data_IF_383636688048
#
_entry.id   IF_383636688048
#
_cell.length_a   1.000
_cell.length_b   1.000
_cell.length_c   1.000
_cell.angle_alpha   90.00
_cell.angle_beta   90.00
_cell.angle_gamma   90.00
#
_symmetry.space_group_name_H-M   'P 1'
#
loop_
_entity.id
_entity.type
_entity.pdbx_description
1 polymer ?
#
# COMPACT_ATOMS: atom_id res chain seq x y z
N UNK A 1 -12.22 13.09 -12.61
CA UNK A 1 -10.81 13.45 -12.66
C UNK A 1 -10.27 14.60 -11.83
N UNK A 2 -11.78 16.09 -12.09
CA UNK A 2 -11.47 17.24 -11.66
C UNK A 2 -9.76 17.93 -11.85
N UNK A 3 -9.65 18.34 -10.93
CA UNK A 3 -8.24 19.62 -11.58
C UNK A 3 -7.15 18.11 -11.63
N UNK A 4 -7.25 17.06 -11.32
CA UNK A 4 -6.20 15.93 -11.48
C UNK A 4 -6.23 15.47 -12.67
N UNK A 5 -6.79 16.08 -13.64
CA UNK A 5 -6.83 15.61 -15.30
C UNK A 5 -5.47 14.94 -15.80
N UNK A 6 -4.28 15.79 -14.91
CA UNK A 6 -3.12 15.49 -15.60
C UNK A 6 -2.59 13.92 -15.35
N UNK A 7 -3.06 13.35 -14.22
CA UNK A 7 -3.34 11.78 -14.03
C UNK A 7 -3.67 11.27 -14.97
N UNK A 8 -4.00 11.54 -16.10
CA UNK A 8 -4.96 10.56 -17.00
C UNK A 8 -3.57 9.87 -17.92
N UNK A 9 -2.87 10.41 -18.35
CA UNK A 9 -1.81 9.77 -19.20
C UNK A 9 -0.63 8.15 -18.29
N UNK A 10 -1.08 8.51 -16.86
CA UNK A 10 -0.42 7.56 -16.20
C UNK A 10 -1.33 6.53 -15.65
N UNK A 11 -2.90 6.88 -15.77
CA UNK A 11 -3.78 5.73 -15.96
C UNK A 11 -3.79 5.34 -17.33
N UNK A 12 -3.17 5.52 -18.70
CA UNK A 12 -3.37 4.98 -19.66
C UNK A 12 -2.06 4.27 -19.59
N UNK A 13 -0.63 4.89 -19.18
CA UNK A 13 0.22 3.82 -19.40
C UNK A 13 0.51 2.94 -18.72
N UNK A 14 -0.19 2.60 -17.44
CA UNK A 14 -0.25 1.08 -16.07
C UNK A 14 -1.75 0.92 -17.18
N UNK A 15 -1.49 -0.32 -17.27
CA UNK A 15 -2.44 -1.58 -18.10
C UNK A 15 -3.78 -0.92 -16.76
N UNK A 16 -5.40 -1.23 -17.82
CA UNK A 16 -6.53 -1.42 -16.64
C UNK A 16 -6.43 -2.30 -15.65
N UNK A 17 -5.82 -3.45 -15.54
CA UNK A 17 -5.63 -4.35 -14.99
C UNK A 17 -4.69 -4.48 -13.80
N UNK A 18 -3.33 -3.34 -13.70
CA UNK A 18 -3.14 -2.76 -12.53
C UNK A 18 -3.86 -2.15 -11.54
N UNK A 19 -5.08 -1.75 -12.15
CA UNK A 19 -6.03 -1.28 -11.27
C UNK A 19 -6.94 -2.09 -10.89
N UNK A 20 -7.61 -3.44 -11.46
CA UNK A 20 -8.68 -3.73 -11.13
C UNK A 20 -8.24 -5.68 -10.70
N UNK A 21 -7.04 -5.86 -10.13
CA UNK A 21 -6.71 -6.85 -10.14
C UNK A 21 -6.94 -7.16 -8.12
N UNK A 22 -7.17 -8.29 -7.91
CA UNK A 22 -6.88 -8.67 -6.42
C UNK A 22 -5.33 -9.17 -5.99
N UNK A 23 -4.62 -8.72 -5.37
CA UNK A 23 -3.65 -9.70 -5.24
C UNK A 23 -3.44 -10.37 -4.28
N UNK A 24 -2.77 -11.46 -4.65
CA UNK A 24 -2.72 -12.66 -3.80
C UNK A 24 -2.09 -12.03 -2.45
N UNK A 25 -0.90 -11.35 -2.72
CA UNK A 25 -0.18 -10.71 -1.05
C UNK A 25 -1.03 -9.86 -0.69
N UNK A 26 -1.96 -9.59 -1.17
CA UNK A 26 -3.02 -8.61 0.31
C UNK A 26 -4.08 -8.78 0.69
N UNK A 27 -4.41 -10.20 0.97
CA UNK A 27 -5.55 -10.88 1.28
C UNK A 27 -5.83 -10.48 2.94
N UNK A 28 -7.14 -10.52 3.23
CA UNK A 28 -7.81 -9.83 4.18
C UNK A 28 -6.83 -10.57 5.30
N UNK A 29 -6.45 -9.61 6.38
CA UNK A 29 -5.69 -10.04 7.36
C UNK A 29 -4.51 -10.36 7.61
N UNK A 30 -3.80 -10.12 6.60
CA UNK A 30 -2.54 -10.27 6.12
C UNK A 30 -1.65 -9.15 6.40
N UNK A 31 -0.32 -9.60 7.63
CA UNK A 31 0.49 -8.93 8.19
C UNK A 31 1.81 -8.89 6.92
N UNK A 32 2.93 -8.10 7.46
CA UNK A 32 3.98 -7.81 6.60
C UNK A 32 4.97 -9.32 6.71
N UNK A 33 4.30 -10.44 7.81
CA UNK A 33 4.91 -11.47 7.81
C UNK A 33 4.37 -12.91 7.04
N UNK A 34 3.41 -12.75 7.21
CA UNK A 34 2.10 -13.57 6.64
C UNK A 34 2.43 -13.78 4.67
N UNK A 35 2.49 -12.76 4.58
CA UNK A 35 2.77 -12.70 2.80
C UNK A 35 3.91 -13.57 2.08
N UNK A 36 4.61 -14.21 3.67
CA UNK A 36 6.25 -14.87 3.16
C UNK A 36 5.81 -16.54 3.45
N UNK A 37 4.84 -16.78 3.79
CA UNK A 37 4.35 -18.16 4.68
C UNK A 37 3.27 -18.89 3.25
N UNK A 38 4.00 -19.84 2.39
CA UNK A 38 3.20 -20.51 1.85
C UNK A 38 1.82 -21.31 1.95
N UNK A 39 1.43 -21.15 3.61
CA UNK A 39 0.35 -21.98 4.22
C UNK A 39 -0.67 -21.12 3.75
N UNK A 40 -0.70 -19.53 3.42
CA UNK A 40 -1.35 -18.42 3.17
C UNK A 40 -1.46 -18.37 1.49
N UNK A 41 -0.66 -19.44 0.64
CA UNK A 41 -0.79 -19.41 -0.76
C UNK A 41 -2.01 -20.44 -1.28
N UNK A 42 -2.89 -19.41 -2.70
CA UNK A 42 -4.18 -20.22 -3.11
C UNK A 42 -3.05 -21.20 -3.51
N UNK A 43 -4.15 -22.18 -3.44
CA UNK A 43 -4.14 -24.14 -4.10
C UNK A 43 -4.23 -23.53 -5.53
N UNK A 44 -3.72 -23.70 -6.66
CA UNK A 44 -3.94 -24.25 -8.14
C UNK A 44 -3.48 -22.60 -8.56
N UNK A 45 -3.27 -21.66 -8.08
CA UNK A 45 -2.24 -21.01 -8.73
C UNK A 45 -1.28 -20.62 -8.10
N UNK A 46 -0.47 -20.99 -6.86
CA UNK A 46 0.33 -20.40 -6.72
C UNK A 46 1.36 -22.31 -6.95
N UNK A 47 2.64 -22.21 -6.97
CA UNK A 47 3.40 -23.11 -6.93
C UNK A 47 3.22 -23.62 -5.63
N UNK A 48 3.59 -25.30 -5.59
CA UNK A 48 4.12 -26.16 -4.38
C UNK A 48 5.04 -25.24 -3.22
N UNK A 49 4.64 -24.96 -1.92
CA UNK A 49 5.81 -23.73 -1.32
C UNK A 49 6.11 -22.69 -1.79
N UNK A 50 5.42 -22.44 -2.66
CA UNK A 50 5.45 -20.96 -2.86
C UNK A 50 4.74 -19.60 -1.75
N UNK A 51 5.63 -18.60 -1.14
CA UNK A 51 4.40 -17.71 -0.38
C UNK A 51 3.49 -16.88 -1.46
N UNK A 52 2.53 -16.23 -0.88
CA UNK A 52 1.64 -15.22 -1.46
C UNK A 52 2.72 -14.42 -2.23
N UNK A 53 3.50 -13.58 -1.84
CA UNK A 53 4.13 -12.55 -2.02
C UNK A 53 5.21 -13.17 -3.56
N UNK A 54 5.81 -14.00 -3.59
CA UNK A 54 6.47 -14.79 -4.61
C UNK A 54 5.19 -15.12 -6.01
N UNK A 55 4.46 -15.92 -5.36
CA UNK A 55 3.40 -15.97 -6.80
C UNK A 55 2.89 -15.03 -7.16
N UNK A 56 2.31 -13.45 -6.53
CA UNK A 56 1.92 -12.33 -6.57
C UNK A 56 3.40 -11.89 -8.01
N UNK A 57 4.16 -12.01 -7.62
CA UNK A 57 5.42 -11.40 -8.66
C UNK A 57 5.59 -12.27 -9.60
N UNK A 58 5.73 -13.51 -9.29
CA UNK A 58 6.08 -14.40 -11.10
C UNK A 58 4.62 -14.33 -11.83
N UNK A 59 3.71 -14.12 -11.24
CA UNK A 59 2.10 -14.08 -12.14
C UNK A 59 2.44 -12.77 -12.99
N UNK A 60 2.70 -11.83 -11.93
CA UNK A 60 2.25 -10.51 -12.34
C UNK A 60 3.43 -9.70 -12.91
N UNK A 61 4.99 -9.87 -12.54
CA UNK A 61 6.09 -9.32 -12.73
C UNK A 61 5.69 -7.64 -13.01
N UNK A 62 5.21 -7.19 -11.82
CA UNK A 62 5.04 -5.46 -11.63
C UNK A 62 6.26 -4.84 -12.15
N UNK A 63 6.34 -4.10 -12.63
CA UNK A 63 7.18 -3.07 -12.20
C UNK A 63 7.72 -2.03 -11.29
N UNK A 64 6.51 -1.94 -10.63
CA UNK A 64 6.26 -1.26 -9.13
C UNK A 64 5.46 -1.78 -8.09
N UNK A 65 5.85 -1.63 -6.50
CA UNK A 65 4.91 -2.61 -5.79
C UNK A 65 4.35 -1.60 -4.94
N UNK A 66 3.19 -1.29 -5.06
CA UNK A 66 2.65 -0.53 -3.77
C UNK A 66 2.26 -1.41 -2.44
N UNK A 67 3.39 -0.88 -1.25
CA UNK A 67 2.92 -1.43 -0.13
C UNK A 67 2.63 -1.11 0.80
N UNK A 68 1.68 -1.47 1.83
CA UNK A 68 0.54 -0.66 3.23
C UNK A 68 0.83 -2.07 3.65
N UNK A 69 1.69 -1.79 4.36
CA UNK A 69 1.67 -2.82 6.40
C UNK A 69 1.46 -2.19 7.09
N UNK A 70 0.92 -2.54 8.45
CA UNK A 70 1.02 -2.26 9.90
C UNK A 70 -0.27 -1.94 10.19
N UNK A 71 -1.55 -1.27 9.89
CA UNK A 71 -2.65 -1.72 10.29
C UNK A 71 -2.96 -3.12 11.32
N UNK A 72 -2.72 -4.26 10.75
CA UNK A 72 -3.00 -5.72 11.41
C UNK A 72 -1.94 -5.36 12.22
N UNK A 73 -0.42 -5.66 11.64
CA UNK A 73 0.87 -5.76 12.52
C UNK A 73 0.93 -5.23 13.76
N UNK A 74 0.42 -3.81 14.03
CA UNK A 74 0.05 -3.11 15.51
C UNK A 74 -0.40 -4.42 16.44
N UNK A 75 -1.47 -5.20 15.92
CA UNK A 75 -2.09 -5.97 16.87
C UNK A 75 -0.87 -6.96 17.46
N UNK A 76 0.17 -7.56 16.77
CA UNK A 76 0.86 -8.67 16.71
C UNK A 76 1.96 -8.50 16.68
N UNK A 77 2.91 -7.60 16.89
CA UNK A 77 3.82 -7.29 16.73
C UNK A 77 4.30 -5.78 17.71
N UNK A 78 5.60 -5.76 18.17
CA UNK A 78 6.54 -4.47 18.88
C UNK A 78 6.99 -3.79 17.46
N UNK A 79 7.03 -2.66 17.49
CA UNK A 79 7.66 -1.87 16.08
C UNK A 79 9.32 -2.52 15.17
N UNK A 80 9.79 -3.10 16.80
CA UNK A 80 10.91 -3.75 15.73
C UNK A 80 10.69 -4.62 14.62
N UNK A 81 10.21 -5.61 15.32
CA UNK A 81 9.64 -6.82 14.42
C UNK A 81 9.15 -6.70 13.67
N UNK A 82 7.83 -5.74 14.00
CA UNK A 82 7.34 -5.28 12.02
C UNK A 82 8.26 -4.39 11.06
N UNK A 83 9.42 -3.43 11.23
CA UNK A 83 10.30 -3.09 10.94
C UNK A 83 11.13 -4.22 10.42
N UNK A 84 11.60 -5.55 11.01
CA UNK A 84 12.07 -6.79 10.29
C UNK A 84 11.88 -6.86 9.46
N UNK A 85 10.52 -7.59 9.48
CA UNK A 85 9.75 -8.13 8.49
C UNK A 85 9.49 -6.96 7.26
N UNK A 86 8.87 -5.82 7.19
CA UNK A 86 8.91 -4.83 7.03
C UNK A 86 10.26 -4.80 5.62
N UNK A 87 10.98 -4.89 6.20
CA UNK A 87 12.23 -4.35 5.63
C UNK A 87 12.48 -6.37 5.01
N UNK A 88 12.11 -7.28 5.49
CA UNK A 88 12.29 -8.38 4.27
C UNK A 88 11.43 -8.37 3.05
N UNK A 89 10.02 -7.49 3.38
CA UNK A 89 9.47 -6.96 2.24
C UNK A 89 10.45 -6.48 0.96
N UNK A 90 10.69 -5.36 1.79
CA UNK A 90 11.77 -4.38 0.27
C UNK A 90 12.36 -5.16 -0.12
N UNK A 91 13.43 -5.94 0.39
CA UNK A 91 14.17 -6.59 -0.01
C UNK A 91 14.08 -7.27 -1.00
N UNK A 92 13.21 -8.01 -0.63
CA UNK A 92 12.51 -9.54 -1.69
C UNK A 92 12.13 -8.53 -3.00
N UNK A 93 11.38 -7.74 -2.83
CA UNK A 93 10.78 -7.03 -3.82
C UNK A 93 12.05 -6.45 -4.82
N UNK A 94 12.80 -5.54 -4.07
CA UNK A 94 14.33 -5.10 -4.83
C UNK A 94 14.99 -6.05 -5.64
N UNK A 95 14.71 -7.12 -4.67
CA UNK A 95 16.00 -8.50 -5.26
C UNK A 95 14.90 -9.16 -6.47
N UNK A 96 13.54 -8.80 -6.57
CA UNK A 96 13.16 -9.08 -8.04
C UNK A 96 13.01 -8.21 -9.06
N UNK A 97 13.83 -6.92 -8.58
CA UNK A 97 14.19 -6.10 -9.78
C UNK A 97 12.44 -5.25 -9.90
N UNK A 98 11.79 -4.87 -8.53
CA UNK A 98 10.62 -4.05 -8.82
C UNK A 98 10.97 -3.38 -7.69
N UNK A 99 10.39 -1.71 -8.30
CA UNK A 99 10.42 -0.99 -7.16
C UNK A 99 9.41 -0.55 -6.17
N UNK A 100 9.46 -1.07 -4.98
CA UNK A 100 9.13 -0.83 -4.20
C UNK A 100 8.51 0.11 -3.49
N UNK A 101 7.30 0.76 -3.31
CA UNK A 101 6.72 1.96 -2.78
C UNK A 101 6.31 1.69 -1.81
N UNK A 102 6.37 2.46 -0.44
CA UNK A 102 5.47 2.56 1.07
C UNK A 102 5.15 3.25 0.79
N UNK A 103 3.43 2.87 1.63
CA UNK A 103 3.12 3.72 1.99
C UNK A 103 2.96 3.96 3.72
N UNK A 104 2.62 4.68 4.59
CA UNK A 104 2.34 4.97 6.01
C UNK A 104 0.71 4.74 5.87
N UNK A 105 0.10 4.46 7.22
CA UNK A 105 -1.14 3.62 7.14
C UNK A 105 -1.80 4.65 7.92
N UNK A 106 -3.27 4.74 7.84
CA UNK A 106 -4.16 5.54 8.65
C UNK A 106 -4.84 4.44 9.78
N UNK A 107 -4.35 4.96 10.87
CA UNK A 107 -5.86 4.29 11.83
C UNK A 107 -6.28 5.31 12.50
N UNK A 108 -7.62 4.72 13.39
CA UNK A 108 -8.13 5.75 13.91
C UNK A 108 -7.77 5.94 15.09
N UNK A 109 -7.99 7.18 16.07
CA UNK A 109 -7.85 7.73 17.65
C UNK A 109 -7.53 6.45 18.16
N UNK A 110 -8.96 5.66 18.59
CA UNK A 110 -8.87 4.61 19.26
C UNK A 110 -8.22 3.18 18.88
N UNK A 111 -7.89 3.17 17.77
CA UNK A 111 -6.91 2.43 17.12
C UNK A 111 -5.22 1.73 17.29
N UNK A 112 -5.04 2.11 18.80
CA UNK A 112 -3.18 1.79 18.88
C UNK A 112 -2.69 2.80 18.47
N UNK A 113 -3.12 4.31 18.74
CA UNK A 113 -2.41 5.36 18.41
C UNK A 113 -1.26 5.31 18.97
N UNK A 114 -0.55 4.76 19.39
CA UNK A 114 1.03 5.12 19.85
C UNK A 114 1.83 4.33 19.21
N UNK A 115 1.73 3.23 19.26
CA UNK A 115 2.09 1.99 17.93
C UNK A 115 1.95 2.39 17.01
N UNK A 116 1.07 2.99 16.00
CA UNK A 116 0.90 3.41 14.89
C UNK A 116 1.29 4.46 14.45
N UNK A 117 1.37 5.14 15.52
CA UNK A 117 2.99 6.30 14.82
C UNK A 117 4.19 5.33 14.64
N UNK A 118 4.69 4.94 15.57
CA UNK A 118 5.64 4.77 16.07
C UNK A 118 6.43 3.68 14.40
N UNK A 119 5.63 2.93 14.18
CA UNK A 119 4.88 1.50 13.05
C UNK A 119 5.28 2.56 12.00
N UNK A 120 4.30 3.88 11.71
CA UNK A 120 4.59 4.65 10.23
C UNK A 120 5.74 5.16 10.67
N UNK A 121 6.59 5.53 11.54
CA UNK A 121 8.12 5.85 11.72
C UNK A 121 8.95 4.73 11.23
N UNK A 122 8.42 3.75 11.95
CA UNK A 122 9.40 2.85 11.08
C UNK A 122 9.30 2.52 9.53
N UNK A 123 8.02 2.69 8.76
CA UNK A 123 8.25 2.57 7.89
C UNK A 123 8.78 3.81 6.94
N UNK A 124 8.50 5.05 7.47
CA UNK A 124 9.43 6.17 6.87
C UNK A 124 11.40 6.04 6.78
N UNK A 125 11.39 5.44 8.04
CA UNK A 125 12.69 5.00 8.36
C UNK A 125 13.40 3.99 7.20
N UNK A 126 13.02 2.73 7.28
CA UNK A 126 13.29 2.00 5.98
C UNK A 126 13.47 2.88 4.36
N UNK A 127 12.28 3.45 4.55
CA UNK A 127 12.21 4.32 2.51
C UNK A 127 13.07 5.30 2.56
N UNK A 128 13.49 5.76 4.09
CA UNK A 128 14.72 6.83 4.12
C UNK A 128 16.34 6.19 3.83
N UNK A 129 16.27 5.18 4.94
CA UNK A 129 17.17 4.26 4.57
C UNK A 129 18.09 3.56 3.18
N UNK A 130 16.74 2.85 2.79
CA UNK A 130 16.67 2.09 1.67
C UNK A 130 16.89 2.71 0.22
N UNK A 131 16.43 4.70 0.37
CA UNK A 131 16.58 5.11 -0.70
C UNK A 131 14.84 5.10 -1.70
N UNK A 132 13.96 4.63 -0.91
CA UNK A 132 13.26 4.36 -2.05
C UNK A 132 11.65 4.75 -2.05
N UNK A 133 11.12 5.16 -2.63
CA UNK A 133 9.57 6.01 -2.96
C UNK A 133 8.63 6.10 -1.19
N UNK A 134 8.07 6.82 -1.08
CA UNK A 134 7.12 6.70 0.20
C UNK A 134 6.10 7.64 -0.22
N UNK A 135 4.77 6.89 -0.21
CA UNK A 135 3.24 7.43 -0.08
C UNK A 135 3.32 7.82 1.84
N UNK A 136 3.46 8.82 2.12
CA UNK A 136 3.31 9.28 3.68
C UNK A 136 1.92 10.15 3.32
N UNK A 137 0.66 8.95 3.50
CA UNK A 137 -0.51 9.16 3.65
C UNK A 137 -0.93 9.45 4.81
N UNK A 138 -0.71 8.94 6.29
CA UNK A 138 -0.47 9.39 7.35
C UNK A 138 -0.61 11.06 7.91
N UNK A 139 0.08 12.30 7.39
CA UNK A 139 -0.53 13.17 8.30
C UNK A 139 -1.23 13.67 7.07
N UNK A 140 -1.78 13.61 5.80
CA UNK A 140 -2.98 14.08 5.44
C UNK A 140 -4.03 13.35 5.53
N UNK A 141 -4.23 11.81 5.78
CA UNK A 141 -5.32 11.48 6.62
C UNK A 141 -5.94 12.01 7.42
N UNK A 142 -4.99 12.63 8.62
CA UNK A 142 -5.24 13.14 9.90
C UNK A 142 -6.05 14.11 9.71
N UNK A 143 -6.78 15.21 8.11
CA UNK A 143 -7.69 16.47 8.28
C UNK A 143 -8.44 15.31 7.55
N UNK A 144 -8.98 14.20 7.26
CA UNK A 144 -9.97 13.38 7.17
C UNK A 144 -10.96 13.37 8.26
N UNK A 145 -12.39 13.48 8.09
CA UNK A 145 -13.08 12.76 8.96
C UNK A 145 -12.69 11.36 9.69
N UNK A 146 -12.69 11.33 10.98
CA UNK A 146 -12.20 9.99 11.86
C UNK A 146 -11.08 9.70 11.09
N UNK A 147 -10.13 10.69 10.63
CA UNK A 147 -8.58 10.21 10.28
C UNK A 147 -8.49 9.65 9.28
N UNK A 148 -9.61 9.49 8.20
CA UNK A 148 -9.43 8.45 6.88
C UNK A 148 -10.03 7.31 7.15
N UNK A 149 -10.36 7.13 8.17
CA UNK A 149 -10.89 5.22 8.70
C UNK A 149 -12.28 5.45 8.57
N UNK A 150 -12.95 4.28 8.48
CA UNK A 150 -14.45 4.03 9.03
C UNK A 150 -14.40 4.40 10.34
N UNK A 151 -15.83 4.08 10.51
CA UNK A 151 -16.30 3.60 12.32
C UNK A 151 -15.81 2.66 12.84
N UNK A 152 -15.24 1.62 12.27
CA UNK A 152 -14.04 0.52 13.01
C UNK A 152 -12.89 1.10 13.38
N UNK A 153 -12.28 2.36 13.29
CA UNK A 153 -11.13 2.80 13.16
C UNK A 153 -10.06 1.82 12.60
N UNK A 154 -10.14 0.95 11.72
CA UNK A 154 -9.14 0.51 11.21
C UNK A 154 -9.02 0.15 9.93
N UNK A 155 -10.26 0.41 9.05
CA UNK A 155 -10.27 0.14 7.78
C UNK A 155 -10.82 1.44 6.92
N UNK A 156 -9.63 1.61 5.75
CA UNK A 156 -10.30 2.99 5.47
C UNK A 156 -11.59 3.37 4.75
N UNK A 157 -11.73 5.14 5.33
CA UNK A 157 -12.99 5.16 5.24
C UNK A 157 -13.49 5.25 3.35
N UNK A 158 -14.45 5.07 3.14
CA UNK A 158 -15.00 4.70 1.53
C UNK A 158 -16.72 5.34 1.70
N UNK A 159 -17.20 6.03 0.23
CA UNK A 159 -18.20 6.33 -0.08
C UNK A 159 -19.40 5.30 -0.02
N UNK A 160 -19.20 4.01 -0.20
CA UNK A 160 -19.91 3.21 -0.07
C UNK A 160 -19.88 2.62 -1.27
N UNK A 161 -19.64 2.91 -2.59
CA UNK A 161 -19.86 1.90 -3.79
C UNK A 161 -18.09 1.82 -4.08
N UNK A 162 -18.24 0.94 -5.13
CA UNK A 162 -16.29 0.68 -5.62
C UNK A 162 -15.63 2.35 -6.54
N UNK A 163 -16.32 3.44 -7.26
CA UNK A 163 -15.99 4.34 -8.06
C UNK A 163 -15.28 5.48 -6.65
N UNK A 164 -13.82 6.00 -7.70
CA UNK A 164 -12.84 6.98 -6.96
C UNK A 164 -13.21 8.55 -7.65
N UNK A 165 -13.67 9.29 -7.19
CA UNK A 165 -14.07 10.50 -7.96
C UNK A 165 -13.15 11.95 -7.37
N UNK A 166 -12.16 11.90 -8.09
CA UNK A 166 -11.18 13.08 -7.58
C UNK A 166 -11.80 14.38 -7.79
N UNK A 167 -13.09 15.01 -7.27
CA UNK A 167 -13.81 16.44 -6.93
C UNK A 167 -13.94 16.81 -5.91
N UNK A 168 -13.65 16.31 -4.49
CA UNK A 168 -13.79 16.93 -3.60
C UNK A 168 -13.35 15.62 -2.72
N UNK A 169 -13.75 13.96 -3.15
CA UNK A 169 -13.99 13.01 -2.05
C UNK A 169 -12.76 12.55 -1.50
N UNK A 170 -11.84 13.35 -2.22
CA UNK A 170 -10.36 12.83 -1.57
C UNK A 170 -9.95 13.23 -0.53
N UNK A 171 -11.14 14.68 -0.01
CA UNK A 171 -10.77 15.38 1.25
C UNK A 171 -12.02 14.33 2.32
N UNK A 172 -12.35 13.61 1.79
CA UNK A 172 -13.69 13.11 2.75
C UNK A 172 -13.20 11.54 3.31
N UNK A 173 -12.92 10.67 2.31
CA UNK A 173 -12.49 9.44 1.97
C UNK A 173 -11.36 8.98 2.21
N UNK A 174 -10.54 7.85 2.98
CA UNK A 174 -9.42 7.58 3.27
C UNK A 174 -8.79 6.96 2.00
N UNK A 175 -9.65 5.75 1.29
CA UNK A 175 -9.74 5.42 0.00
C UNK A 175 -9.24 6.07 -1.02
N UNK A 176 -10.20 7.39 -1.05
CA UNK A 176 -10.04 8.05 -2.40
C UNK A 176 -8.72 8.59 -2.33
N UNK A 177 -8.50 9.15 -0.71
CA UNK A 177 -6.68 10.14 -0.70
C UNK A 177 -5.99 8.71 -1.20
N UNK A 178 -5.91 7.86 -0.60
CA UNK A 178 -4.80 6.72 -0.86
C UNK A 178 -4.68 6.37 -2.57
N UNK A 179 -5.83 6.66 -2.95
CA UNK A 179 -5.82 6.07 -4.35
C UNK A 179 -5.35 7.19 -5.28
N UNK A 180 -5.53 8.60 -4.90
CA UNK A 180 -4.75 10.01 -5.79
C UNK A 180 -3.76 9.53 -4.93
N UNK A 181 -2.95 9.74 -3.91
CA UNK A 181 -1.65 9.74 -3.52
C UNK A 181 -0.84 8.66 -4.22
N UNK A 182 -1.37 7.60 -4.43
CA UNK A 182 -0.90 6.67 -5.55
C UNK A 182 -0.90 6.82 -6.85
N UNK A 183 -1.45 7.49 -7.20
CA UNK A 183 -1.57 7.74 -8.76
C UNK A 183 -0.91 9.04 -8.79
N UNK A 184 -0.64 10.14 -7.76
CA UNK A 184 0.45 10.77 -8.07
C UNK A 184 1.93 10.23 -7.90
N UNK A 185 2.12 9.67 -6.93
CA UNK A 185 3.47 8.45 -7.13
C UNK A 185 4.00 7.78 -8.41
N UNK A 186 2.68 7.30 -8.74
CA UNK A 186 3.19 6.36 -9.85
C UNK A 186 3.35 7.40 -11.48
N UNK A 187 2.98 8.88 -11.75
CA UNK A 187 2.76 9.93 -11.94
C UNK A 187 4.11 10.41 -11.95
N UNK A 188 4.74 10.54 -10.63
CA UNK A 188 6.17 10.96 -10.75
C UNK A 188 6.92 9.75 -11.14
N UNK A 189 7.13 8.38 -10.47
CA UNK A 189 7.75 7.55 -11.09
C UNK A 189 7.96 7.20 -12.78
N UNK A 190 7.00 7.36 -13.55
CA UNK A 190 6.83 7.61 -14.43
C UNK A 190 7.38 8.54 -15.46
N UNK A 191 7.77 10.10 -14.74
CA UNK A 191 8.14 11.17 -15.71
C UNK A 191 9.60 11.24 -15.39
N UNK A 192 9.87 10.68 -13.85
CA UNK A 192 11.26 10.86 -13.38
C UNK A 192 12.15 9.56 -14.14
N UNK A 193 11.71 8.36 -14.22
CA UNK A 193 12.37 7.28 -14.61
C UNK A 193 12.10 7.01 -16.38
N UNK A 194 11.26 7.88 -17.15
CA UNK A 194 10.93 8.11 -18.71
C UNK A 194 10.64 6.54 -19.16
N UNK A 195 9.80 6.21 -18.04
CA UNK A 195 8.63 5.21 -18.61
C UNK A 195 7.51 5.51 -19.63
N UNK A 196 7.72 4.86 -20.51
CA UNK A 196 6.80 5.32 -21.91
C UNK A 196 6.21 4.22 -22.47
#
# INVERSE_FOLDING_TARGET
MGSYGYLQDTLNYFSASAYTRDSIAAASGFNAAAIFDPIWAPDGLCMPAESPLACEYRLIKPSVAIIMFGSVDVQLYDANTFQNYLTQVVNYTIGQGIIPVLTTFPNGDSYYPAESETFNNAIRSIAASQQIPLIDLRPQALALPNRGVGPDNFHLSHRGDAWIILTGEQNQYGLTLRNLMTLQMLDTLRRTLGMN
#
